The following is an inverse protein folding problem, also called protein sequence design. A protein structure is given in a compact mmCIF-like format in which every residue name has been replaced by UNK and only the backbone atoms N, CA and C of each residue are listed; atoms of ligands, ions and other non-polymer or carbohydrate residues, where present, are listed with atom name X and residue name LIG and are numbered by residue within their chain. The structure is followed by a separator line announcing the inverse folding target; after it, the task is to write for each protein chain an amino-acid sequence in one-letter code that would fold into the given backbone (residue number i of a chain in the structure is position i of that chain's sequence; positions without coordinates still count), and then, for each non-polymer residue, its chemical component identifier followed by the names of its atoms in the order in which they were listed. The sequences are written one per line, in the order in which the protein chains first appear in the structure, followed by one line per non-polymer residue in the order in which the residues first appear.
data_IF_642065200756
#
_entry.id   IF_642065200756
#
_cell.length_a   1.000
_cell.length_b   1.000
_cell.length_c   1.000
_cell.angle_alpha   90.00
_cell.angle_beta   90.00
_cell.angle_gamma   90.00
#
_symmetry.space_group_name_H-M   'P 1'
#
loop_
_entity.id
_entity.type
_entity.pdbx_description
1 polymer ?
#
# COMPACT_ATOMS: atom_id res chain seq x y z
N UNK A 1 5.05 19.30 21.68
CA UNK A 1 6.58 18.87 21.16
C UNK A 1 7.10 17.78 20.59
N UNK A 2 8.09 17.74 19.76
CA UNK A 2 8.92 16.72 19.29
C UNK A 2 9.80 16.04 20.61
N UNK A 3 9.81 14.91 21.00
CA UNK A 3 10.15 14.25 21.86
C UNK A 3 12.03 14.13 21.53
N UNK A 4 12.92 14.23 22.45
CA UNK A 4 14.10 14.65 22.62
C UNK A 4 15.21 13.38 21.72
N UNK A 5 14.21 12.23 21.74
CA UNK A 5 14.76 11.26 21.41
C UNK A 5 14.90 10.77 19.71
N UNK A 6 13.54 11.60 19.35
CA UNK A 6 13.64 11.56 18.16
C UNK A 6 14.39 12.70 17.15
N UNK A 7 14.69 13.55 17.93
CA UNK A 7 15.94 14.85 17.15
C UNK A 7 16.83 14.43 16.95
N UNK A 8 17.79 13.41 17.14
CA UNK A 8 18.91 12.86 16.36
C UNK A 8 18.67 11.91 14.94
N UNK A 9 17.55 11.51 15.08
CA UNK A 9 16.69 10.51 13.61
C UNK A 9 16.43 11.86 12.93
N UNK A 10 15.19 12.84 13.36
CA UNK A 10 14.79 13.94 12.71
C UNK A 10 16.11 14.78 11.62
N UNK A 11 17.26 14.84 12.54
CA UNK A 11 18.34 15.30 12.10
C UNK A 11 18.97 15.00 10.92
N UNK A 12 19.28 13.70 11.11
CA UNK A 12 19.47 12.81 9.99
C UNK A 12 19.44 12.46 8.66
N UNK A 13 17.73 12.46 9.03
CA UNK A 13 16.72 11.96 7.83
C UNK A 13 16.43 13.53 6.84
N UNK A 14 17.07 14.35 7.33
CA UNK A 14 16.96 15.92 6.91
C UNK A 14 18.50 15.80 6.55
N UNK A 15 19.43 15.94 6.89
CA UNK A 15 20.89 15.76 6.24
C UNK A 15 21.31 14.50 5.38
N UNK A 16 21.04 13.44 5.37
CA UNK A 16 21.84 12.72 4.77
C UNK A 16 20.32 11.37 4.11
N UNK A 17 20.63 11.07 3.20
CA UNK A 17 19.64 10.52 1.66
C UNK A 17 20.39 8.76 1.43
N UNK A 18 21.32 7.79 2.23
CA UNK A 18 21.67 6.98 2.45
C UNK A 18 20.17 6.19 2.91
N UNK A 19 19.52 6.24 3.16
CA UNK A 19 18.60 5.54 3.93
C UNK A 19 17.17 5.35 2.52
N UNK A 20 17.38 6.40 1.97
CA UNK A 20 16.01 6.62 1.24
C UNK A 20 16.53 5.49 -0.19
N UNK A 21 15.34 4.76 -0.49
CA UNK A 21 14.85 3.90 -1.45
C UNK A 21 14.76 4.28 -3.09
N UNK A 22 15.68 3.54 -3.85
CA UNK A 22 15.41 3.90 -5.35
C UNK A 22 13.88 4.42 -5.38
N UNK A 23 13.75 5.59 -6.65
CA UNK A 23 12.25 5.91 -6.57
C UNK A 23 11.54 4.32 -7.61
N UNK A 24 12.23 3.94 -8.26
CA UNK A 24 11.29 2.92 -8.63
C UNK A 24 10.80 1.58 -7.50
N UNK A 25 11.35 1.37 -6.63
CA UNK A 25 10.93 0.71 -5.17
C UNK A 25 9.46 1.39 -4.76
N UNK A 26 9.14 2.42 -5.25
CA UNK A 26 7.85 2.85 -5.04
C UNK A 26 6.95 2.79 -5.61
N UNK A 27 7.10 1.91 -6.61
CA UNK A 27 6.32 1.58 -7.88
C UNK A 27 5.75 -0.26 -7.34
N UNK A 28 7.23 -0.75 -7.66
CA UNK A 28 7.62 -2.40 -7.43
C UNK A 28 6.56 -2.68 -6.12
N UNK A 29 7.23 -2.06 -5.18
CA UNK A 29 6.24 -2.21 -3.71
C UNK A 29 4.65 -1.62 -3.45
N UNK A 30 3.98 -0.98 -4.39
CA UNK A 30 2.83 -0.40 -4.29
C UNK A 30 2.16 -1.49 -4.67
N UNK A 31 0.49 -1.55 -4.37
CA UNK A 31 -0.39 -2.56 -4.29
C UNK A 31 -0.95 -2.52 -5.92
N UNK A 32 -1.84 -3.46 -6.22
CA UNK A 32 -2.75 -2.94 -7.44
C UNK A 32 -4.12 -3.09 -6.34
N UNK A 33 -5.19 -3.03 -7.05
CA UNK A 33 -6.73 -3.01 -6.37
C UNK A 33 -6.74 -4.59 -6.34
N UNK A 34 -6.37 -5.01 -7.33
CA UNK A 34 -6.66 -6.60 -7.22
C UNK A 34 -6.09 -7.22 -6.28
N UNK A 35 -4.93 -7.04 -6.15
CA UNK A 35 -4.33 -7.70 -4.65
C UNK A 35 -4.55 -7.43 -3.63
N UNK A 36 -5.89 -6.76 -3.14
CA UNK A 36 -6.73 -6.71 -2.30
C UNK A 36 -8.02 -7.82 -2.40
N UNK A 37 -8.62 -7.94 -3.55
CA UNK A 37 -9.87 -8.87 -4.48
C UNK A 37 -9.58 -10.38 -4.61
N UNK A 38 -8.00 -10.31 -4.84
CA UNK A 38 -7.98 -12.19 -5.75
C UNK A 38 -7.36 -12.56 -4.21
N UNK A 39 -7.45 -13.80 -4.33
CA UNK A 39 -6.74 -14.75 -3.11
C UNK A 39 -5.37 -14.16 -2.71
N UNK A 40 -5.04 -14.53 -1.55
CA UNK A 40 -3.16 -14.76 -1.64
C UNK A 40 -2.94 -16.16 -2.51
N UNK A 41 -1.34 -15.44 -2.80
CA UNK A 41 -0.87 -16.96 -3.47
C UNK A 41 -0.29 -17.51 -3.13
N UNK A 42 -0.14 -17.57 -1.20
CA UNK A 42 0.04 -18.18 -0.81
C UNK A 42 -0.67 -19.52 -0.06
N UNK A 43 -2.02 -19.17 -0.45
CA UNK A 43 -3.16 -20.03 -0.28
C UNK A 43 -3.25 -21.09 -0.51
N UNK A 44 -2.84 -22.38 0.23
CA UNK A 44 -2.70 -23.64 -0.25
C UNK A 44 -4.13 -24.46 -1.04
N UNK A 45 -4.79 -23.71 -1.15
CA UNK A 45 -5.92 -24.34 -2.08
C UNK A 45 -5.69 -24.07 -3.60
N UNK A 46 -5.31 -23.11 -4.02
CA UNK A 46 -5.06 -22.30 -4.90
C UNK A 46 -3.62 -22.11 -5.37
N UNK A 47 -2.79 -23.28 -5.03
CA UNK A 47 -1.65 -23.12 -5.84
C UNK A 47 -1.68 -24.37 -6.79
N UNK A 48 -0.90 -24.63 -7.87
CA UNK A 48 0.06 -23.15 -8.40
C UNK A 48 -0.63 -21.75 -8.88
N UNK A 49 -1.76 -22.05 -9.45
CA UNK A 49 -2.47 -21.43 -10.29
C UNK A 49 -2.27 -20.28 -10.22
N UNK A 50 -2.12 -19.61 -8.18
CA UNK A 50 -2.58 -18.12 -7.99
C UNK A 50 -1.41 -17.45 -8.78
N UNK A 51 -0.12 -17.59 -8.52
CA UNK A 51 1.02 -17.24 -8.85
C UNK A 51 0.74 -16.75 -10.32
N UNK A 52 -0.28 -16.77 -11.10
CA UNK A 52 -0.32 -16.24 -12.80
C UNK A 52 -1.62 -14.95 -12.13
N UNK A 53 -2.67 -15.35 -11.48
CA UNK A 53 -3.78 -14.71 -11.39
C UNK A 53 -3.47 -12.66 -11.24
N UNK A 54 -4.62 -11.78 -11.41
CA UNK A 54 -3.77 -10.57 -11.48
C UNK A 54 -3.72 -9.93 -10.43
N UNK A 55 -2.84 -8.96 -10.42
CA UNK A 55 -2.04 -8.40 -9.39
C UNK A 55 -0.61 -8.00 -9.22
N UNK A 56 0.05 -6.70 -8.79
CA UNK A 56 1.02 -6.63 -8.70
C UNK A 56 2.37 -7.94 -9.59
N UNK A 57 2.68 -8.01 -10.76
CA UNK A 57 3.17 -9.38 -10.92
C UNK A 57 5.11 -9.37 -10.68
N UNK A 58 5.66 -7.46 -10.27
CA UNK A 58 7.16 -7.51 -10.20
C UNK A 58 7.21 -7.59 -8.39
N UNK A 59 6.02 -7.12 -7.67
CA UNK A 59 6.68 -7.68 -6.04
C UNK A 59 6.79 -8.65 -5.81
N UNK A 60 7.55 -8.99 -4.65
CA UNK A 60 8.24 -10.23 -4.31
C UNK A 60 6.88 -10.48 -3.71
N UNK A 61 6.74 -11.79 -3.59
CA UNK A 61 5.52 -12.78 -2.86
C UNK A 61 5.20 -12.59 -1.61
N UNK A 62 6.38 -11.96 -0.32
CA UNK A 62 6.01 -11.63 0.37
C UNK A 62 5.46 -10.52 1.06
N UNK A 63 5.54 -9.70 0.17
CA UNK A 63 5.25 -7.84 0.12
C UNK A 63 3.22 -8.14 -0.46
N UNK A 64 2.91 -9.56 -0.82
CA UNK A 64 1.92 -9.32 -1.50
C UNK A 64 0.74 -9.89 -1.13
N UNK A 65 0.40 -10.26 0.55
CA UNK A 65 -0.04 -11.06 1.28
C UNK A 65 -1.71 -9.93 1.40
N UNK A 66 -2.21 -9.85 0.92
CA UNK A 66 -2.74 -8.46 1.09
C UNK A 66 -4.21 -8.64 0.68
N UNK A 67 -4.49 -9.56 0.19
CA UNK A 67 -6.11 -10.38 0.03
C UNK A 67 -6.84 -10.42 1.52
N UNK A 68 -8.24 -9.45 1.16
CA UNK A 68 -9.24 -9.15 2.08
C UNK A 68 -10.08 -10.45 2.62
N UNK A 69 -10.34 -11.33 1.17
CA UNK A 69 -10.96 -12.50 1.37
C UNK A 69 -12.73 -12.06 1.53
N UNK A 70 -13.02 -12.68 0.67
CA UNK A 70 -15.09 -12.69 0.69
C UNK A 70 -16.02 -12.40 1.30
N UNK A 71 -15.59 -13.33 2.28
CA UNK A 71 -16.24 -13.68 3.47
C UNK A 71 -16.65 -12.42 4.13
N UNK A 72 -15.34 -11.79 4.43
CA UNK A 72 -14.82 -10.68 5.13
C UNK A 72 -15.58 -9.00 5.10
N UNK A 73 -15.27 -8.93 3.53
CA UNK A 73 -15.16 -7.98 2.31
C UNK A 73 -17.18 -7.72 2.57
N UNK A 74 -17.91 -9.11 2.50
CA UNK A 74 -19.32 -9.28 2.06
C UNK A 74 -20.03 -8.96 3.64
N UNK A 75 -19.38 -9.44 4.99
CA UNK A 75 -19.80 -8.82 6.45
C UNK A 75 -19.28 -7.23 6.68
N UNK A 76 -18.56 -7.25 5.55
CA UNK A 76 -18.29 -5.24 6.34
C UNK A 76 -19.36 -4.61 5.48
N UNK A 77 -19.73 -5.18 4.49
CA UNK A 77 -20.61 -4.41 3.08
C UNK A 77 -22.01 -4.66 3.89
N UNK A 78 -22.30 -5.52 4.90
CA UNK A 78 -23.67 -5.88 5.42
C UNK A 78 -23.50 -4.90 6.54
N UNK A 79 -22.35 -5.02 7.12
CA UNK A 79 -22.13 -3.69 8.52
C UNK A 79 -22.74 -2.11 8.23
N UNK A 80 -21.96 -2.14 7.30
CA UNK A 80 -22.08 -0.72 6.45
C UNK A 80 -23.92 -0.22 6.06
N UNK A 81 -24.47 -1.28 5.90
CA UNK A 81 -26.14 -1.38 5.80
C UNK A 81 -26.76 -1.55 6.85
N UNK A 82 -26.37 -2.43 7.51
CA UNK A 82 -27.29 -2.28 8.78
C UNK A 82 -26.73 -1.29 10.31
N UNK A 83 -25.54 -0.81 9.97
CA UNK A 83 -25.00 0.10 11.33
C UNK A 83 -23.96 1.15 10.22
N UNK A 84 -24.57 1.93 9.50
CA UNK A 84 -23.97 2.94 9.08
C UNK A 84 -23.18 3.73 9.88
N UNK A 85 -23.74 4.30 10.58
CA UNK A 85 -23.52 5.07 11.92
C UNK A 85 -22.19 4.72 12.76
N UNK A 86 -22.18 3.71 12.68
CA UNK A 86 -21.10 2.96 13.70
C UNK A 86 -19.72 2.66 12.40
N UNK A 87 -20.28 2.28 10.94
CA UNK A 87 -19.40 1.38 10.70
C UNK A 87 -18.69 2.56 9.17
N UNK A 88 -19.28 3.53 9.38
CA UNK A 88 -19.01 4.65 8.21
C UNK A 88 -16.84 5.49 8.65
N UNK A 89 -16.84 5.47 10.27
CA UNK A 89 -15.52 5.77 10.56
C UNK A 89 -14.07 4.57 9.85
N UNK A 90 -14.43 3.46 10.30
CA UNK A 90 -14.02 2.46 9.74
C UNK A 90 -13.67 2.24 8.33
N UNK A 91 -14.71 2.44 7.45
CA UNK A 91 -14.89 2.37 6.15
C UNK A 91 -14.34 3.56 5.92
N UNK A 92 -13.84 4.83 6.47
CA UNK A 92 -13.64 6.03 5.54
C UNK A 92 -11.94 5.93 6.45
N UNK A 93 -11.74 5.56 6.96
CA UNK A 93 -9.88 4.74 7.47
C UNK A 93 -9.85 3.43 6.23
N UNK A 94 -10.40 2.84 6.13
CA UNK A 94 -10.19 1.44 5.02
C UNK A 94 -10.11 2.50 3.59
N UNK A 95 -10.79 3.26 3.14
CA UNK A 95 -10.57 4.13 2.03
C UNK A 95 -9.38 4.64 2.13
N UNK A 96 -8.97 5.49 3.10
CA UNK A 96 -7.80 6.52 2.92
C UNK A 96 -6.70 5.35 2.91
N UNK A 97 -6.97 4.48 3.73
CA UNK A 97 -5.04 3.75 3.45
C UNK A 97 -5.24 3.12 2.30
N UNK A 98 -6.17 2.22 2.19
CA UNK A 98 -6.32 1.82 0.54
C UNK A 98 -5.49 2.66 -0.45
N UNK A 99 -6.26 3.88 -0.50
CA UNK A 99 -5.53 4.50 -1.00
C UNK A 99 -4.29 4.99 -1.35
N UNK A 100 -3.35 4.76 -0.33
CA UNK A 100 -2.07 5.11 0.15
C UNK A 100 -1.29 3.99 -0.08
N UNK A 101 -1.83 2.89 0.11
CA UNK A 101 -1.27 1.56 -0.35
C UNK A 101 -1.50 1.19 -1.48
N UNK A 102 -2.10 2.18 -2.92
CA UNK A 102 -1.56 2.08 -4.47
C UNK A 102 -0.60 2.88 -4.97
N UNK A 103 0.28 3.51 -3.68
CA UNK A 103 1.19 4.29 -3.50
C UNK A 103 1.24 5.48 -5.16
N UNK A 104 2.06 5.86 -6.11
CA UNK A 104 2.54 6.69 -6.22
C UNK A 104 1.67 7.33 -7.77
N UNK A 105 1.00 5.76 -7.82
CA UNK A 105 0.32 5.34 -9.33
C UNK A 105 -0.74 4.40 -9.04
N UNK A 106 -1.82 4.30 -9.41
CA UNK A 106 -2.91 3.79 -9.16
C UNK A 106 -3.21 2.69 -10.45
N UNK A 107 -2.95 1.27 -9.91
CA UNK A 107 -2.91 0.06 -10.82
C UNK A 107 -4.29 -0.21 -10.10
N UNK A 108 -5.30 -1.31 -11.56
CA UNK A 108 -6.49 -1.37 -11.25
C UNK A 108 -6.07 -3.00 -11.08
N UNK A 109 -5.14 -3.39 -12.34
CA UNK A 109 -5.22 -4.69 -12.60
C UNK A 109 -3.50 -5.20 -12.52
N UNK A 110 -2.64 -5.61 -13.32
CA UNK A 110 -1.79 -6.32 -13.08
C UNK A 110 -0.62 -4.76 -13.05
N UNK A 111 0.59 -4.78 -12.50
CA UNK A 111 1.99 -4.01 -12.74
C UNK A 111 2.85 -5.02 -13.25
N UNK A 112 3.44 -4.06 -14.30
CA UNK A 112 4.87 -5.34 -14.95
C UNK A 112 5.95 -4.17 -14.89
N UNK A 113 7.13 -4.46 -15.53
CA UNK A 113 7.99 -3.37 -16.11
C UNK A 113 7.86 -2.14 -16.34
N UNK A 114 7.13 -2.57 -17.73
CA UNK A 114 6.43 -1.59 -18.52
C UNK A 114 5.35 -0.17 -18.09
N UNK A 115 5.31 -0.65 -16.57
CA UNK A 115 4.51 0.32 -16.40
C UNK A 115 4.93 1.49 -15.06
N UNK A 116 6.43 0.90 -15.04
CA UNK A 116 7.27 1.63 -14.27
C UNK A 116 8.12 2.84 -14.98
N UNK A 117 7.83 4.11 -14.78
CA UNK A 117 8.62 5.54 -15.34
C UNK A 117 10.40 5.54 -15.78
N UNK A 118 10.67 5.45 -16.47
CA UNK A 118 12.06 5.17 -16.69
C UNK A 118 13.12 5.94 -16.16
N UNK A 119 12.26 6.88 -15.89
CA UNK A 119 12.98 8.32 -15.08
C UNK A 119 12.85 7.84 -13.48
N UNK A 120 11.81 6.89 -13.19
CA UNK A 120 12.20 6.06 -11.93
C UNK A 120 13.44 5.11 -11.74
N UNK A 121 13.16 4.51 -12.89
CA UNK A 121 14.38 3.34 -13.17
C UNK A 121 15.88 4.06 -12.93
N UNK A 122 15.98 5.39 -13.29
CA UNK A 122 16.88 5.71 -13.55
C UNK A 122 17.41 6.63 -12.26
N UNK A 123 16.74 6.46 -10.91
CA UNK A 123 16.62 6.75 -9.62
C UNK A 123 16.09 8.83 -9.31
N UNK A 124 15.09 8.80 -10.36
CA UNK A 124 14.80 10.33 -10.38
C UNK A 124 13.63 10.72 -9.75
N UNK A 125 13.29 11.58 -8.54
CA UNK A 125 12.43 11.55 -7.95
C UNK A 125 11.22 12.15 -8.68
N UNK A 126 10.27 11.09 -8.77
CA UNK A 126 8.84 11.16 -9.67
C UNK A 126 8.03 12.14 -9.18
N UNK A 127 7.70 12.95 -9.17
CA UNK A 127 6.32 14.09 -8.38
C UNK A 127 5.02 13.26 -9.15
N UNK A 128 4.48 12.78 -8.02
CA UNK A 128 3.22 11.84 -7.99
C UNK A 128 2.19 13.17 -7.55
N UNK A 129 0.65 13.09 -7.62
CA UNK A 129 -0.37 13.86 -7.28
C UNK A 129 -0.93 13.03 -6.39
N UNK A 130 -0.90 11.30 -6.65
CA UNK A 130 -1.30 10.79 -5.72
C UNK A 130 -1.51 11.33 -4.07
N UNK A 131 -2.42 11.14 -2.98
CA UNK A 131 -2.49 11.09 -1.80
C UNK A 131 -0.82 10.65 -1.06
N UNK A 132 -0.50 9.27 -1.36
CA UNK A 132 0.94 8.86 -1.57
C UNK A 132 2.03 9.62 -2.04
N UNK A 133 2.22 10.21 -2.95
CA UNK A 133 3.10 10.71 -3.59
C UNK A 133 3.13 12.39 -2.51
N UNK A 134 2.20 13.07 -2.63
CA UNK A 134 1.84 14.01 -1.38
C UNK A 134 2.94 13.89 -0.25
N UNK A 135 2.28 12.86 0.47
CA UNK A 135 2.53 12.23 1.56
C UNK A 135 3.95 12.13 1.74
N UNK A 136 4.52 11.58 0.84
CA UNK A 136 6.13 11.13 0.90
C UNK A 136 6.87 12.84 0.65
N UNK A 137 6.15 13.46 -0.76
CA UNK A 137 7.23 14.50 -0.89
C UNK A 137 6.69 15.72 0.32
N UNK A 138 6.21 15.67 1.22
CA UNK A 138 5.68 16.81 2.42
C UNK A 138 6.12 15.98 3.35
N UNK A 139 6.59 15.04 3.96
CA UNK A 139 6.92 14.16 5.62
C UNK A 139 8.11 13.45 4.63
N UNK A 140 9.39 13.80 5.47
CA UNK A 140 10.73 14.02 4.69
C UNK A 140 11.05 12.20 5.03
N UNK A 141 10.65 11.86 6.92
CA UNK A 141 10.49 10.25 6.68
C UNK A 141 9.84 9.59 6.13
N UNK A 142 8.75 9.70 5.53
CA UNK A 142 7.95 8.83 4.38
C UNK A 142 8.95 8.25 3.66
N UNK A 143 10.07 8.85 3.20
CA UNK A 143 10.93 8.30 2.05
C UNK A 143 11.64 7.12 2.08
N UNK A 144 11.80 6.84 3.95
CA UNK A 144 12.48 6.04 4.55
C UNK A 144 11.62 4.40 4.51
N UNK A 145 10.39 4.68 3.96
CA UNK A 145 9.29 4.01 4.50
C UNK A 145 9.65 2.78 3.71
N UNK A 146 10.10 1.42 3.99
CA UNK A 146 10.63 0.24 3.27
C UNK A 146 9.68 -0.23 1.81
N UNK A 147 8.73 -0.13 2.32
CA UNK A 147 7.22 -0.86 1.25
C UNK A 147 6.10 0.01 1.22
N UNK A 148 5.31 0.47 0.36
CA UNK A 148 4.20 1.02 -0.23
C UNK A 148 2.73 0.27 0.76
N UNK A 149 2.62 -1.04 0.05
CA UNK A 149 1.78 -1.98 -0.16
C UNK A 149 1.82 -2.00 1.58
N UNK A 150 2.32 -1.26 2.76
CA UNK A 150 2.14 -1.91 3.89
C UNK A 150 1.17 -1.08 4.66
N UNK A 151 0.71 0.11 3.86
CA UNK A 151 -0.85 0.93 4.51
C UNK A 151 -1.73 -0.24 4.43
N UNK A 152 -2.03 -1.23 3.27
CA UNK A 152 -3.01 -2.40 3.57
C UNK A 152 -3.16 -3.37 4.62
N UNK A 153 -2.22 -3.08 5.51
CA UNK A 153 -2.14 -3.83 6.84
C UNK A 153 -3.29 -3.22 7.28
N UNK A 154 -3.66 -1.91 7.73
CA UNK A 154 -4.96 -1.15 8.08
C UNK A 154 -5.95 -0.60 7.51
N UNK A 155 -6.26 -1.50 6.34
CA UNK A 155 -7.27 -1.74 5.47
C UNK A 155 -7.74 -2.76 6.16
N UNK A 156 -6.72 -4.06 6.12
CA UNK A 156 -7.22 -5.41 6.37
C UNK A 156 -7.80 -5.72 8.03
N UNK A 157 -7.06 -4.11 8.53
CA UNK A 157 -7.73 -3.93 10.59
C UNK A 157 -8.94 -3.23 10.07
N UNK A 158 -9.10 -2.70 9.29
CA UNK A 158 -10.30 -1.69 9.40
C UNK A 158 -11.28 -2.69 9.37
N UNK A 159 -11.16 -3.93 7.87
CA UNK A 159 -12.07 -4.61 7.49
C UNK A 159 -12.24 -5.74 8.25
N UNK A 160 -11.46 -5.76 9.50
CA UNK A 160 -11.60 -6.72 10.61
C UNK A 160 -12.44 -6.30 11.55
N UNK A 161 -12.42 -5.06 11.70
CA UNK A 161 -13.27 -4.84 12.51
C UNK A 161 -14.71 -3.93 12.53
N UNK A 162 -15.12 -4.45 10.76
CA UNK A 162 -16.10 -4.28 9.90
C UNK A 162 -17.01 -5.50 9.93
N UNK A 163 -16.55 -6.12 9.51
CA UNK A 163 -16.96 -7.93 9.65
C UNK A 163 -17.64 -8.26 10.90
#
# INVERSE_FOLDING_TARGET
ALSFWLVPMVVEALHFRFMVRPSADLYILSASVMDFLVPNRLHTLFRPESFTWIGNQIAPVSERTISIGYVVLGLAIAAFVLARRKASFWWVMAIFFFVLALGPQWHFGNITMDDIPAAALQGQEMTSWTPYGLLNKLVPFMRVSRSVSRFALMVQFSMAVLA
#
